data_IF_372326222370
#
_entry.id   IF_372326222370
#
_cell.length_a   1.000
_cell.length_b   1.000
_cell.length_c   1.000
_cell.angle_alpha   90.00
_cell.angle_beta   90.00
_cell.angle_gamma   90.00
#
_symmetry.space_group_name_H-M   'P 1'
#
loop_
_entity.id
_entity.type
_entity.pdbx_description
1 polymer ?
#
# COMPACT_ATOMS: atom_id res chain seq x y z
N UNK A 1 17.26 -12.92 -4.44
CA UNK A 1 16.95 -13.65 -6.10
C UNK A 1 17.84 -14.76 -6.57
N UNK A 2 17.46 -15.48 -7.42
CA UNK A 2 17.96 -16.44 -8.58
C UNK A 2 18.21 -15.63 -9.43
N UNK A 3 17.56 -14.85 -10.13
CA UNK A 3 17.93 -14.30 -11.09
C UNK A 3 17.29 -13.16 -10.97
N UNK A 4 17.57 -12.14 -11.74
CA UNK A 4 17.22 -10.06 -11.90
C UNK A 4 16.61 -10.61 -13.61
N UNK A 5 15.22 -9.85 -13.82
CA UNK A 5 14.70 -9.72 -15.14
C UNK A 5 15.56 -8.34 -15.52
N UNK A 6 15.96 -7.77 -16.54
CA UNK A 6 15.91 -6.67 -16.50
C UNK A 6 15.08 -5.68 -16.90
N UNK A 7 13.39 -5.87 -16.63
CA UNK A 7 12.51 -4.65 -16.58
C UNK A 7 12.82 -5.05 -15.15
N UNK A 8 13.17 -5.68 -14.07
CA UNK A 8 13.04 -5.35 -12.29
C UNK A 8 14.72 -4.56 -12.19
N UNK A 9 15.63 -5.02 -13.57
CA UNK A 9 16.74 -3.97 -12.85
C UNK A 9 16.74 -2.42 -13.16
N UNK A 10 16.35 -2.79 -14.80
CA UNK A 10 15.92 -1.17 -14.80
C UNK A 10 14.77 -0.37 -13.78
N UNK A 11 13.83 -1.09 -13.23
CA UNK A 11 12.98 0.04 -12.02
C UNK A 11 13.42 0.02 -11.14
N UNK A 12 14.20 -1.14 -10.94
CA UNK A 12 15.03 -1.16 -9.30
C UNK A 12 16.12 0.47 -9.81
N UNK A 13 16.80 0.61 -10.97
CA UNK A 13 17.73 1.53 -10.91
C UNK A 13 17.14 2.70 -10.98
N UNK A 14 15.95 2.85 -11.39
CA UNK A 14 15.08 4.31 -11.82
C UNK A 14 14.50 4.73 -10.10
N UNK A 15 13.67 3.79 -9.36
CA UNK A 15 12.90 3.87 -8.50
C UNK A 15 13.43 3.52 -6.82
N UNK A 16 14.83 2.92 -7.21
CA UNK A 16 15.31 2.93 -5.58
C UNK A 16 16.45 3.44 -4.99
N UNK A 17 16.93 3.93 -4.02
CA UNK A 17 15.53 3.70 -2.47
C UNK A 17 14.24 4.41 -3.01
N UNK A 18 13.28 3.53 -2.71
CA UNK A 18 12.08 4.33 -2.66
C UNK A 18 10.71 3.34 -2.26
N UNK A 19 9.45 3.54 -2.76
CA UNK A 19 8.52 3.04 -2.76
C UNK A 19 8.03 2.22 -3.96
N UNK A 20 8.75 1.04 -4.00
CA UNK A 20 8.59 0.51 -5.68
C UNK A 20 9.03 -1.22 -4.73
N UNK A 21 8.27 -2.18 -5.03
CA UNK A 21 8.49 -3.33 -4.84
C UNK A 21 8.93 -4.21 -6.30
N UNK A 22 9.83 -5.37 -6.72
CA UNK A 22 10.08 -5.70 -7.37
C UNK A 22 9.81 -7.28 -7.74
N UNK A 23 8.66 -8.12 -7.80
CA UNK A 23 8.57 -9.58 -7.55
C UNK A 23 10.04 -10.15 -8.67
N UNK A 24 10.73 -10.78 -7.99
CA UNK A 24 11.72 -11.35 -9.16
C UNK A 24 11.76 -13.10 -8.41
N UNK A 25 12.57 -14.10 -9.52
CA UNK A 25 12.42 -15.55 -8.81
C UNK A 25 13.49 -15.49 -7.63
N UNK A 26 12.64 -16.16 -6.72
CA UNK A 26 13.32 -16.07 -5.32
C UNK A 26 14.49 -17.33 -5.33
N UNK A 27 15.13 -16.94 -4.90
CA UNK A 27 16.71 -17.84 -4.84
C UNK A 27 16.64 -19.00 -3.30
N UNK A 28 17.38 -20.09 -4.08
CA UNK A 28 16.83 -21.75 -2.90
C UNK A 28 16.76 -21.18 -1.38
N UNK A 29 17.90 -20.31 -1.27
CA UNK A 29 18.15 -19.95 0.22
C UNK A 29 17.27 -18.89 0.75
N UNK A 30 16.20 -18.60 0.19
CA UNK A 30 15.17 -17.86 0.86
C UNK A 30 13.83 -18.78 1.33
N UNK A 31 13.30 -18.81 2.68
CA UNK A 31 12.78 -19.45 2.93
C UNK A 31 11.59 -19.28 2.65
N UNK A 32 11.02 -20.75 2.17
CA UNK A 32 9.33 -20.93 1.56
C UNK A 32 8.63 -20.07 2.32
N UNK A 33 8.21 -19.99 4.08
CA UNK A 33 7.63 -19.36 4.62
C UNK A 33 7.72 -17.86 4.84
N UNK A 34 8.78 -16.70 4.33
CA UNK A 34 8.94 -15.74 3.78
C UNK A 34 7.93 -15.49 2.40
N UNK A 35 8.04 -16.39 1.53
CA UNK A 35 7.25 -15.79 0.32
C UNK A 35 5.80 -16.43 0.66
N UNK A 36 5.50 -17.24 1.39
CA UNK A 36 3.81 -18.05 1.42
C UNK A 36 4.38 -19.06 0.58
N UNK A 37 5.11 -19.93 0.58
CA UNK A 37 5.08 -21.11 -0.68
C UNK A 37 5.25 -20.34 -1.95
N UNK A 38 5.69 -19.99 -2.47
CA UNK A 38 5.51 -19.10 -4.03
C UNK A 38 7.11 -19.21 -4.43
N UNK A 39 7.09 -19.27 -5.45
CA UNK A 39 8.82 -19.66 -6.26
C UNK A 39 8.77 -17.72 -6.62
N UNK A 40 8.42 -17.30 -6.54
CA UNK A 40 8.67 -15.52 -6.35
C UNK A 40 9.52 -14.89 -4.76
N UNK A 41 9.63 -13.92 -5.18
CA UNK A 41 10.32 -13.04 -3.51
C UNK A 41 9.86 -11.51 -4.01
N UNK A 42 9.19 -10.98 -3.15
CA UNK A 42 9.43 -9.24 -3.53
C UNK A 42 10.61 -8.47 -2.89
N UNK A 43 11.20 -8.03 -3.53
CA UNK A 43 12.23 -7.38 -3.29
C UNK A 43 12.06 -5.45 -3.04
N UNK A 44 12.51 -4.66 -1.99
CA UNK A 44 12.68 -3.48 -2.17
C UNK A 44 13.67 -2.84 -1.54
N UNK A 45 14.33 -1.81 -1.54
CA UNK A 45 15.32 -0.95 -1.30
C UNK A 45 14.30 0.44 -0.77
N UNK A 46 14.50 0.61 1.01
CA UNK A 46 13.26 1.52 1.42
C UNK A 46 14.26 2.94 1.26
N UNK A 47 13.20 3.80 1.32
CA UNK A 47 14.33 5.78 1.09
C UNK A 47 14.28 5.95 2.74
N UNK A 48 13.93 5.24 3.84
CA UNK A 48 14.11 5.88 5.43
C UNK A 48 15.83 5.66 5.26
N UNK A 49 16.12 6.58 6.38
CA UNK A 49 17.39 6.62 6.31
C UNK A 49 17.84 5.56 7.34
N UNK A 50 16.98 5.49 8.77
CA UNK A 50 17.01 4.62 9.92
C UNK A 50 17.30 3.65 9.41
N UNK A 51 16.10 2.82 8.28
CA UNK A 51 15.76 1.51 7.65
C UNK A 51 17.03 1.31 6.95
N UNK A 52 17.72 1.99 6.29
CA UNK A 52 18.83 1.44 5.47
C UNK A 52 20.52 1.41 7.00
N UNK A 53 20.12 2.34 7.35
CA UNK A 53 21.31 2.25 8.40
C UNK A 53 21.30 0.41 9.25
N UNK A 54 20.10 0.35 9.75
CA UNK A 54 19.36 -0.74 10.34
C UNK A 54 20.14 -2.06 9.33
N UNK A 55 19.23 -1.90 8.01
CA UNK A 55 19.57 -3.24 6.67
C UNK A 55 21.54 -3.59 6.66
N UNK A 56 21.76 -2.10 6.76
CA UNK A 56 23.55 -2.03 6.48
C UNK A 56 24.44 -2.55 7.82
N UNK A 57 23.84 -2.37 9.15
CA UNK A 57 24.39 -2.94 10.73
C UNK A 57 23.56 -4.81 10.47
N UNK A 58 22.85 -5.04 9.79
CA UNK A 58 22.25 -5.97 10.14
C UNK A 58 22.65 -7.47 8.87
N UNK A 59 23.27 -6.60 7.55
CA UNK A 59 24.37 -7.47 6.87
C UNK A 59 23.46 -8.29 5.71
N UNK A 60 22.16 -7.93 5.42
CA UNK A 60 21.04 -9.05 5.14
C UNK A 60 19.71 -8.30 4.80
N UNK A 61 18.39 -8.91 4.12
CA UNK A 61 17.47 -8.64 3.78
C UNK A 61 16.42 -8.89 5.24
N UNK A 62 15.80 -8.04 5.39
CA UNK A 62 14.63 -8.38 6.42
C UNK A 62 13.35 -8.63 5.86
N UNK A 63 12.26 -9.61 6.70
CA UNK A 63 10.91 -9.68 5.94
C UNK A 63 10.15 -8.30 6.82
N UNK A 64 9.54 -7.69 5.94
CA UNK A 64 8.45 -6.64 5.91
C UNK A 64 7.08 -6.33 5.55
N UNK A 65 6.40 -7.25 6.54
CA UNK A 65 4.77 -7.64 6.51
C UNK A 65 4.10 -5.52 6.70
N UNK A 66 2.71 -5.64 6.87
CA UNK A 66 2.45 -4.01 7.30
C UNK A 66 2.36 -4.86 8.83
N UNK A 67 2.82 -3.41 9.75
CA UNK A 67 3.17 -3.83 10.96
C UNK A 67 0.93 -3.62 11.68
N UNK A 68 0.34 -4.53 11.42
CA UNK A 68 -0.96 -4.35 11.87
C UNK A 68 -1.99 -5.58 12.00
N UNK A 69 -2.73 -5.40 12.28
CA UNK A 69 -3.50 -6.60 12.61
C UNK A 69 -4.48 -6.93 10.91
N UNK A 70 -3.91 -8.36 10.42
CA UNK A 70 -4.66 -8.64 9.47
C UNK A 70 -5.94 -8.21 8.76
N UNK A 71 -6.21 -7.54 7.68
CA UNK A 71 -7.46 -6.78 7.13
C UNK A 71 -7.69 -5.66 7.28
N UNK A 72 -7.21 -5.04 8.76
CA UNK A 72 -7.17 -3.86 9.39
C UNK A 72 -6.25 -2.44 8.41
N UNK A 73 -6.83 -1.52 8.63
CA UNK A 73 -5.71 0.15 8.47
C UNK A 73 -4.18 -0.36 8.63
N UNK A 74 -3.54 0.04 7.87
CA UNK A 74 -2.16 -0.18 7.62
C UNK A 74 -1.41 1.36 8.79
N UNK A 75 -0.99 0.89 9.51
CA UNK A 75 -0.26 1.92 10.35
C UNK A 75 0.71 2.64 9.56
N UNK A 76 0.53 4.17 9.79
CA UNK A 76 1.27 5.25 9.12
C UNK A 76 2.55 6.08 10.21
N UNK A 77 2.45 5.37 11.27
CA UNK A 77 3.46 6.04 12.76
C UNK A 77 3.36 5.03 13.53
N UNK A 78 4.52 4.94 14.46
CA UNK A 78 4.80 4.06 15.62
C UNK A 78 3.87 4.04 16.26
N UNK A 79 3.00 5.12 16.82
CA UNK A 79 1.56 4.80 18.02
C UNK A 79 0.27 4.19 17.42
N UNK A 80 0.40 4.17 16.31
CA UNK A 80 -0.54 3.08 14.76
C UNK A 80 -0.09 1.66 15.58
N UNK A 81 1.56 1.39 15.42
CA UNK A 81 2.03 -0.23 15.35
C UNK A 81 1.85 -0.25 16.92
N UNK A 82 1.70 0.49 18.03
CA UNK A 82 1.58 0.32 18.98
C UNK A 82 0.37 -0.32 19.46
N UNK A 83 -0.64 0.59 18.95
CA UNK A 83 -2.47 0.03 19.35
C UNK A 83 -2.77 -0.76 18.96
N UNK A 84 -2.29 -1.22 17.25
CA UNK A 84 -2.37 -2.50 16.76
C UNK A 84 -2.06 -3.61 17.63
N UNK A 85 -0.80 -3.91 17.72
CA UNK A 85 0.07 -4.72 18.14
C UNK A 85 0.67 -4.91 19.51
N UNK A 86 0.40 -4.08 20.18
CA UNK A 86 1.17 -4.26 22.01
C UNK A 86 2.13 -4.95 21.61
N UNK A 87 2.39 -5.73 22.72
CA UNK A 87 3.26 -6.90 23.03
C UNK A 87 3.62 -7.74 22.09
N UNK A 88 2.97 -7.73 21.31
CA UNK A 88 3.35 -8.54 20.53
C UNK A 88 4.38 -8.15 19.04
N UNK A 89 4.91 -7.11 19.26
CA UNK A 89 6.47 -6.86 18.66
C UNK A 89 7.18 -6.59 20.01
N UNK A 90 8.72 -6.79 19.94
CA UNK A 90 9.61 -6.61 21.12
C UNK A 90 10.13 -5.12 20.28
N UNK A 91 10.48 -4.63 19.69
CA UNK A 91 11.07 -3.19 19.70
C UNK A 91 9.84 -2.34 18.52
N UNK A 92 9.96 -1.01 18.42
CA UNK A 92 9.22 -0.17 17.69
C UNK A 92 9.99 0.77 17.85
N UNK A 93 11.15 0.77 16.36
CA UNK A 93 12.16 1.77 15.92
C UNK A 93 11.26 2.71 15.25
N UNK A 94 10.97 3.94 15.88
CA UNK A 94 10.16 5.02 15.55
C UNK A 94 10.91 5.91 14.88
N UNK A 95 10.85 6.19 13.54
CA UNK A 95 10.94 7.00 12.33
C UNK A 95 10.32 7.92 11.80
N UNK A 96 9.23 8.68 13.24
CA UNK A 96 8.64 9.39 12.50
C UNK A 96 7.00 8.91 11.23
N UNK A 97 6.35 9.76 11.12
CA UNK A 97 5.60 9.38 10.17
C UNK A 97 5.69 8.85 8.93
N UNK A 98 4.98 8.11 8.04
CA UNK A 98 5.36 7.88 6.80
C UNK A 98 4.84 8.54 5.49
N UNK A 99 6.25 9.18 4.87
CA UNK A 99 6.19 10.59 4.26
C UNK A 99 5.23 10.25 3.06
N UNK A 100 4.81 9.20 2.46
CA UNK A 100 3.75 8.61 1.03
C UNK A 100 2.78 8.68 1.84
N UNK A 101 2.43 7.43 2.69
CA UNK A 101 0.70 7.08 3.42
C UNK A 101 0.27 6.11 2.62
N UNK A 102 0.63 5.91 1.66
CA UNK A 102 0.38 4.49 0.88
C UNK A 102 1.54 3.41 0.96
N UNK A 103 1.15 2.09 0.60
CA UNK A 103 2.12 1.26 0.56
C UNK A 103 3.12 1.22 -0.98
N UNK A 104 4.40 0.61 -1.05
CA UNK A 104 5.08 0.60 -1.97
C UNK A 104 4.09 -0.03 -3.55
N UNK A 105 4.20 0.37 -4.75
CA UNK A 105 3.73 -0.24 -6.06
C UNK A 105 4.57 -1.68 -6.04
N UNK A 106 3.95 -2.39 -6.50
CA UNK A 106 4.63 -3.96 -6.45
C UNK A 106 4.01 -3.90 -8.29
N UNK A 107 5.37 -4.30 -8.89
CA UNK A 107 5.59 -5.16 -10.62
C UNK A 107 5.77 -6.32 -10.17
N UNK A 108 4.83 -6.75 -11.01
CA UNK A 108 5.83 -8.86 -11.35
C UNK A 108 6.62 -8.76 -12.33
N UNK A 109 7.27 -8.85 -12.25
CA UNK A 109 8.89 -8.97 -13.70
C UNK A 109 9.00 -10.37 -13.83
N UNK A 110 8.63 -11.39 -13.54
CA UNK A 110 8.36 -12.63 -13.63
C UNK A 110 7.40 -12.96 -14.85
N UNK A 111 6.59 -11.75 -15.13
CA UNK A 111 5.76 -12.26 -16.37
C UNK A 111 6.07 -11.50 -17.78
N UNK A 112 5.59 -11.66 -18.78
CA UNK A 112 5.47 -10.95 -19.85
C UNK A 112 4.35 -10.80 -20.69
N UNK A 113 3.87 -9.53 -20.51
CA UNK A 113 4.67 -8.17 -20.11
C UNK A 113 4.36 -8.23 -18.58
N UNK A 114 5.61 -7.21 -17.72
CA UNK A 114 4.85 -7.06 -16.61
C UNK A 114 4.06 -6.92 -15.94
N UNK A 115 3.58 -7.01 -14.60
CA UNK A 115 2.28 -6.86 -14.49
C UNK A 115 2.10 -5.50 -13.01
N UNK A 116 1.62 -4.70 -12.73
CA UNK A 116 1.21 -3.70 -12.00
C UNK A 116 0.20 -4.94 -11.04
N UNK A 117 0.80 -5.30 -9.91
CA UNK A 117 -0.05 -6.35 -8.88
C UNK A 117 -1.07 -5.34 -7.56
N UNK A 118 -0.07 -4.11 -7.57
CA UNK A 118 -0.64 -3.02 -6.59
C UNK A 118 0.04 -1.46 -6.73
N UNK A 119 -1.04 -0.85 -7.55
CA UNK A 119 -0.72 0.72 -7.21
C UNK A 119 -0.22 1.11 -5.72
N UNK A 120 0.70 1.96 -5.67
CA UNK A 120 1.52 2.72 -4.56
C UNK A 120 2.07 3.87 -4.83
N UNK A 121 3.09 4.04 -3.46
CA UNK A 121 4.06 5.32 -4.19
C UNK A 121 4.65 5.48 -5.19
N UNK A 122 4.68 5.12 -6.31
CA UNK A 122 5.07 5.07 -7.60
C UNK A 122 4.03 4.84 -8.68
N UNK A 123 3.67 6.16 -9.25
CA UNK A 123 2.52 6.13 -9.95
C UNK A 123 2.70 5.18 -11.21
N UNK A 124 1.42 4.76 -11.09
CA UNK A 124 0.95 3.55 -12.87
C UNK A 124 2.05 4.24 -13.95
N UNK A 125 1.15 5.15 -14.23
CA UNK A 125 1.78 5.96 -15.46
C UNK A 125 3.21 6.10 -15.38
N UNK A 126 4.19 6.44 -14.45
CA UNK A 126 5.69 6.27 -14.39
C UNK A 126 6.36 5.16 -14.34
N UNK A 127 5.61 3.93 -14.18
CA UNK A 127 6.00 3.00 -14.22
C UNK A 127 6.04 2.19 -15.66
N UNK A 128 4.49 2.64 -16.10
CA UNK A 128 4.58 2.39 -18.00
C UNK A 128 5.38 3.18 -18.47
N UNK A 129 6.15 4.52 -18.26
CA UNK A 129 6.74 4.98 -19.20
C UNK A 129 8.24 4.80 -19.33
N UNK A 130 8.66 4.10 -17.78
CA UNK A 130 10.03 3.53 -17.50
C UNK A 130 9.98 2.71 -18.23
N UNK A 131 8.99 1.47 -18.88
CA UNK A 131 8.55 0.22 -19.35
C UNK A 131 8.56 0.27 -20.47
N UNK A 132 8.43 1.88 -21.40
CA UNK A 132 7.82 2.04 -22.46
C UNK A 132 6.19 1.78 -23.14
N UNK A 133 5.42 1.50 -22.05
CA UNK A 133 4.05 1.22 -22.15
C UNK A 133 3.89 -0.25 -22.19
N UNK A 134 4.94 -1.11 -21.75
CA UNK A 134 4.97 -2.33 -21.84
C UNK A 134 4.57 -3.24 -20.84
N UNK A 135 3.69 -2.49 -20.14
CA UNK A 135 3.20 -3.07 -18.77
C UNK A 135 1.52 -3.39 -18.64
N UNK A 136 1.22 -4.34 -18.10
CA UNK A 136 0.00 -5.06 -17.92
C UNK A 136 -0.40 -4.74 -16.68
N UNK A 137 -2.01 -4.80 -16.84
CA UNK A 137 -3.01 -4.80 -15.31
C UNK A 137 -2.71 -6.14 -14.78
N UNK A 138 -2.56 -6.00 -13.33
CA UNK A 138 -2.97 -7.74 -12.53
C UNK A 138 -3.84 -8.38 -13.04
N UNK A 139 -3.38 -9.20 -12.88
CA UNK A 139 -4.32 -11.14 -13.79
C UNK A 139 -4.05 -11.91 -12.98
N UNK A 140 -5.10 -13.19 -13.05
CA UNK A 140 -5.06 -14.02 -12.10
C UNK A 140 -4.92 -13.93 -10.92
N UNK A 141 -4.31 -15.31 -10.22
CA UNK A 141 -4.42 -15.46 -8.77
C UNK A 141 -3.58 -14.36 -7.77
N UNK A 142 -3.88 -14.34 -6.77
CA UNK A 142 -3.57 -13.28 -5.46
C UNK A 142 -1.73 -13.87 -5.42
N UNK A 143 -0.90 -13.03 -5.82
CA UNK A 143 0.71 -13.39 -5.37
C UNK A 143 1.26 -12.10 -5.03
N UNK A 144 0.87 -10.99 -4.01
CA UNK A 144 1.39 -10.21 -3.41
C UNK A 144 0.55 -9.63 -2.64
N UNK A 145 1.01 -9.01 -1.31
CA UNK A 145 0.15 -8.18 -0.80
C UNK A 145 -0.38 -7.19 -0.86
N UNK A 146 -2.45 -7.50 -0.44
CA UNK A 146 -2.97 -5.92 -0.82
C UNK A 146 -3.54 -6.44 -2.18
N UNK A 147 -3.35 -7.51 -2.71
CA UNK A 147 -4.56 -8.01 -3.65
C UNK A 147 -5.45 -8.77 -3.50
N UNK A 148 -5.87 -9.09 -2.11
CA UNK A 148 -7.20 -9.43 -1.84
C UNK A 148 -8.17 -8.47 -2.15
N UNK A 149 -9.49 -8.75 -2.47
CA UNK A 149 -10.74 -7.73 -2.79
C UNK A 149 -10.89 -7.23 -1.44
N UNK A 150 -10.96 -7.65 -0.19
CA UNK A 150 -11.11 -6.97 1.26
C UNK A 150 -10.05 -7.02 1.97
N UNK A 151 -9.22 -5.31 2.60
CA UNK A 151 -8.14 -5.15 2.96
C UNK A 151 -8.71 -4.01 3.38
N UNK A 152 -7.45 -3.25 4.24
CA UNK A 152 -7.38 -1.89 4.89
C UNK A 152 -8.76 -1.23 5.61
N UNK A 153 -9.33 -2.13 5.86
CA UNK A 153 -11.05 -2.04 6.57
C UNK A 153 -10.41 -1.51 7.54
N UNK A 154 -11.32 0.23 8.27
CA UNK A 154 -11.41 0.52 9.24
C UNK A 154 -12.46 -0.01 10.14
N UNK A 155 -13.31 0.16 11.25
CA UNK A 155 -14.18 -0.24 11.59
C UNK A 155 -16.01 0.34 11.63
N UNK A 156 -15.46 1.68 10.92
CA UNK A 156 -16.49 2.28 10.21
C UNK A 156 -17.02 1.71 8.79
N UNK A 157 -17.94 1.55 8.86
CA UNK A 157 -18.29 1.44 7.36
C UNK A 157 -18.11 2.18 6.12
N UNK A 158 -17.18 1.91 4.92
CA UNK A 158 -16.88 3.13 4.05
C UNK A 158 -18.00 2.79 2.78
N UNK A 159 -18.17 3.95 2.89
CA UNK A 159 -19.29 4.60 1.44
C UNK A 159 -18.40 4.76 0.63
N UNK A 160 -18.49 4.67 -0.79
CA UNK A 160 -17.55 5.43 -2.14
C UNK A 160 -18.76 6.57 -2.57
N UNK A 161 -18.43 7.79 -3.01
CA UNK A 161 -18.82 8.95 -3.54
C UNK A 161 -18.21 9.36 -4.75
N UNK A 162 -18.99 9.88 -6.23
CA UNK A 162 -17.71 9.88 -6.80
C UNK A 162 -17.89 11.75 -7.42
N UNK A 163 -18.34 12.43 -6.30
CA UNK A 163 -18.57 13.65 -6.19
C UNK A 163 -18.77 13.78 -4.32
N UNK A 164 -18.25 15.36 -4.45
CA UNK A 164 -18.59 16.11 -2.75
C UNK A 164 -20.11 15.82 -2.94
N UNK A 165 -20.91 16.34 -3.65
CA UNK A 165 -22.57 16.50 -3.65
C UNK A 165 -22.74 15.28 -3.34
N UNK A 166 -23.01 14.27 -4.02
CA UNK A 166 -22.78 12.83 -4.02
C UNK A 166 -22.33 12.20 -2.28
N UNK A 167 -20.95 12.90 -1.71
CA UNK A 167 -20.75 12.51 -0.16
C UNK A 167 -21.66 12.81 0.77
N UNK A 168 -22.32 14.11 0.61
CA UNK A 168 -23.10 15.21 1.07
C UNK A 168 -24.40 13.81 1.07
N UNK A 169 -24.84 14.23 -0.11
CA UNK A 169 -26.25 13.16 -0.32
C UNK A 169 -26.12 11.65 0.81
N UNK A 170 -25.05 10.88 0.69
CA UNK A 170 -25.00 10.03 1.54
C UNK A 170 -25.18 10.23 2.64
N UNK A 171 -24.13 11.33 2.86
CA UNK A 171 -24.15 11.39 4.64
C UNK A 171 -25.38 11.90 5.36
N UNK A 172 -26.20 12.53 4.09
CA UNK A 172 -27.22 12.89 5.10
C UNK A 172 -28.45 12.10 5.47
N UNK A 173 -28.48 10.45 4.47
CA UNK A 173 -28.97 9.67 4.85
C UNK A 173 -28.69 8.79 5.77
N UNK A 174 -27.42 8.60 6.39
CA UNK A 174 -26.45 8.00 7.31
C UNK A 174 -26.47 8.53 8.78
N UNK A 175 -26.71 8.74 9.32
CA UNK A 175 -26.64 9.82 10.24
C UNK A 175 -25.71 9.50 10.73
N UNK A 176 -24.87 10.19 11.96
CA UNK A 176 -23.20 10.19 12.45
C UNK A 176 -22.09 9.85 11.19
N UNK A 177 -22.74 9.55 9.65
CA UNK A 177 -21.49 9.90 8.56
C UNK A 177 -20.96 10.99 8.74
N UNK A 178 -19.82 10.90 8.55
CA UNK A 178 -18.43 11.83 7.88
C UNK A 178 -17.97 12.12 6.79
N UNK A 179 -18.02 12.66 5.96
CA UNK A 179 -17.25 13.11 4.43
C UNK A 179 -15.92 13.22 4.76
N UNK A 180 -15.43 12.29 4.04
CA UNK A 180 -13.38 12.14 4.15
C UNK A 180 -13.69 12.24 2.25
N UNK A 181 -13.13 13.94 2.29
CA UNK A 181 -12.71 14.59 0.51
C UNK A 181 -11.43 15.16 0.94
N UNK A 182 -10.70 14.72 0.34
CA UNK A 182 -9.13 15.04 -0.18
C UNK A 182 -8.63 15.20 -1.20
N UNK A 183 -9.59 15.34 -2.29
CA UNK A 183 -9.57 15.24 -3.72
C UNK A 183 -8.72 16.23 -4.53
N UNK A 184 -8.70 17.50 -4.22
CA UNK A 184 -7.86 19.24 -4.49
C UNK A 184 -6.64 18.54 -3.78
N UNK A 185 -5.59 17.49 -3.32
CA UNK A 185 -4.04 17.40 -3.78
C UNK A 185 -3.93 16.18 -3.10
N UNK A 186 -3.66 15.25 -4.11
CA UNK A 186 -3.24 13.56 -4.42
C UNK A 186 -2.31 13.29 -3.41
N UNK A 187 -1.11 13.98 -3.00
CA UNK A 187 0.04 13.71 -2.51
C UNK A 187 -0.47 13.88 -1.05
N UNK A 188 -1.38 14.64 -0.35
CA UNK A 188 -2.17 14.75 0.68
C UNK A 188 -2.71 13.92 1.12
N UNK A 189 -3.52 13.54 0.14
CA UNK A 189 -4.72 12.28 0.18
C UNK A 189 -4.22 11.17 0.52
N UNK A 190 -3.01 10.73 -0.30
CA UNK A 190 -2.56 9.63 -0.08
C UNK A 190 -1.75 9.14 1.35
N UNK A 191 -1.09 11.07 1.81
CA UNK A 191 -0.14 10.90 2.71
C UNK A 191 -1.05 10.55 4.56
N UNK A 192 -2.49 11.34 4.27
CA UNK A 192 -3.59 11.02 5.36
C UNK A 192 -4.66 10.15 5.40
N UNK A 193 -4.28 9.13 4.36
CA UNK A 193 -5.71 8.63 3.72
C UNK A 193 -5.81 7.22 4.84
N UNK A 194 -4.60 6.86 5.63
CA UNK A 194 -5.05 5.89 6.81
C UNK A 194 -4.94 6.42 8.22
N UNK A 195 -4.72 7.90 8.22
CA UNK A 195 -4.89 8.34 9.38
C UNK A 195 -6.08 8.80 9.45
N UNK A 196 -6.92 9.19 8.24
CA UNK A 196 -8.24 9.69 8.61
C UNK A 196 -9.30 8.85 8.66
N UNK A 197 -9.26 7.68 7.86
CA UNK A 197 -9.83 6.56 8.78
C UNK A 197 -9.50 5.84 9.72
N UNK A 198 -8.35 5.58 10.31
CA UNK A 198 -7.89 5.71 11.98
C UNK A 198 -8.56 6.41 12.63
N UNK A 199 -8.54 8.22 12.63
CA UNK A 199 -9.45 8.54 13.04
C UNK A 199 -10.15 8.78 13.53
N UNK A 200 -11.16 8.23 12.38
CA UNK A 200 -12.94 8.12 12.41
C UNK A 200 -13.08 6.82 13.36
N UNK A 201 -12.35 5.67 13.41
CA UNK A 201 -12.50 4.77 14.01
C UNK A 201 -12.16 5.35 15.66
N UNK A 202 -11.43 5.97 16.12
CA UNK A 202 -10.75 6.40 17.50
C UNK A 202 -12.37 6.89 18.37
N UNK A 203 -12.89 8.14 16.95
CA UNK A 203 -13.47 8.85 17.12
C UNK A 203 -15.38 7.97 17.34
N UNK A 204 -15.25 7.22 16.73
CA UNK A 204 -16.79 6.33 17.11
C UNK A 204 -17.38 6.24 15.93
N UNK A 205 -16.92 7.11 14.65
CA UNK A 205 -17.47 7.30 13.93
C UNK A 205 -18.20 5.85 13.05
N UNK A 206 -19.18 5.73 12.84
CA UNK A 206 -20.00 4.34 12.37
C UNK A 206 -19.90 4.42 10.68
N UNK A 207 -19.67 5.70 9.93
CA UNK A 207 -19.89 6.00 8.62
C UNK A 207 -19.14 6.86 8.11
N UNK A 208 -18.21 6.39 7.30
CA UNK A 208 -17.24 7.41 6.49
C UNK A 208 -17.41 7.79 4.93
N UNK A 209 -18.13 8.24 4.44
CA UNK A 209 -18.29 8.50 2.80
C UNK A 209 -17.08 9.44 2.38
N UNK A 210 -16.70 8.44 1.83
CA UNK A 210 -15.08 8.70 0.80
C UNK A 210 -14.99 9.48 -0.48
N UNK A 211 -14.69 10.60 -0.85
CA UNK A 211 -14.58 10.92 -2.36
C UNK A 211 -13.74 10.21 -3.30
N UNK A 212 -13.93 9.64 -4.06
CA UNK A 212 -12.76 9.18 -4.82
C UNK A 212 -11.97 10.08 -5.56
N UNK A 213 -10.96 10.05 -5.88
CA UNK A 213 -10.12 10.92 -6.47
C UNK A 213 -9.93 10.53 -8.07
N UNK A 214 -9.67 11.56 -8.84
CA UNK A 214 -9.77 10.73 -10.29
C UNK A 214 -8.83 9.65 -9.77
N UNK A 215 -8.57 9.36 -11.60
CA UNK A 215 -7.84 7.71 -11.44
C UNK A 215 -6.59 8.36 -11.75
N UNK A 216 -5.45 9.41 -11.82
CA UNK A 216 -4.10 9.64 -12.12
C UNK A 216 -3.27 9.60 -11.23
N UNK A 217 -1.95 9.33 -11.51
CA UNK A 217 -1.29 9.36 -9.87
C UNK A 217 -1.17 8.32 -8.76
N UNK A 218 -1.11 9.43 -8.11
CA UNK A 218 -1.38 8.54 -6.46
C UNK A 218 -2.64 7.96 -6.61
N UNK A 219 -3.75 8.57 -7.88
CA UNK A 219 -5.28 8.42 -7.37
C UNK A 219 -5.51 6.96 -7.43
N UNK A 220 -4.69 6.26 -8.38
CA UNK A 220 -4.45 5.21 -8.70
C UNK A 220 -5.01 4.09 -7.33
N UNK A 221 -3.67 4.35 -6.42
CA UNK A 221 -3.70 3.64 -5.41
C UNK A 221 -4.51 4.64 -4.00
N UNK A 222 -4.83 5.38 -3.89
CA UNK A 222 -6.27 6.21 -3.31
C UNK A 222 -7.56 5.08 -3.70
N UNK A 223 -7.68 5.18 -4.56
CA UNK A 223 -9.06 4.64 -5.30
C UNK A 223 -9.02 2.80 -4.93
N UNK A 224 -7.46 2.30 -5.36
CA UNK A 224 -7.56 1.00 -4.98
C UNK A 224 -8.27 0.74 -3.32
N UNK A 225 -7.62 1.43 -2.38
CA UNK A 225 -7.13 1.03 -0.97
C UNK A 225 -8.70 1.60 -0.54
N UNK A 226 -9.13 2.22 -1.01
CA UNK A 226 -10.83 2.71 -0.83
C UNK A 226 -11.70 1.89 -0.86
N UNK A 227 -11.63 1.22 -2.32
CA UNK A 227 -12.04 0.26 -2.72
C UNK A 227 -12.50 -0.80 -2.08
N UNK A 228 -11.09 -1.40 -1.83
CA UNK A 228 -11.08 -2.74 -0.44
C UNK A 228 -11.30 -2.23 0.29
N UNK A 229 -11.64 -0.87 1.22
CA UNK A 229 -11.94 -0.81 2.86
C UNK A 229 -13.67 -0.87 2.28
N UNK A 230 -14.28 -0.16 1.27
CA UNK A 230 -15.63 -0.17 1.20
C UNK A 230 -16.08 -2.13 1.02
N UNK A 231 -15.05 -2.70 0.41
CA UNK A 231 -15.47 -4.31 0.58
C UNK A 231 -15.83 -4.90 1.76
N UNK A 232 -15.44 -4.42 2.48
CA UNK A 232 -15.14 -4.87 3.47
C UNK A 232 -16.33 -4.83 4.71
N UNK A 233 -17.54 -4.12 4.70
CA UNK A 233 -18.07 -3.38 5.39
C UNK A 233 -19.64 -4.36 5.12
#
# INVERSE_FOLDING_TARGET
ASSVPSTAALLADACWPGPLTVLVPKADHVLPVVTGGRPTVGLRVPAHPLTLDLLERFGGGLAAPSANRFGKVSPTTADHVRADLGDLVDYVLDGGPCPVGVESTIVDCTVDPPQILRPGGIPDEQIAALLRNDVAPAAGPSRASGMLASHYAPTARVLLANSATEARQLASVNPGAEVLDRTDDLVESARHLYDDLRDADRRGVSVVVAVMPPALGLGHAIRDRLAKAAAAG
#
